data_IF_496790274616
#
_entry.id   IF_496790274616
#
_cell.length_a   1.000
_cell.length_b   1.000
_cell.length_c   1.000
_cell.angle_alpha   90.00
_cell.angle_beta   90.00
_cell.angle_gamma   90.00
#
_symmetry.space_group_name_H-M   'P 1'
#
loop_
_entity.id
_entity.type
_entity.pdbx_description
1 polymer ?
#
# COMPACT_ATOMS: atom_id res chain seq x y z
N UNK A 1 -11.97 -9.87 10.76
CA UNK A 1 -11.15 -9.57 9.10
C UNK A 1 -10.40 -9.03 9.57
N UNK A 2 -9.30 -9.00 8.33
CA UNK A 2 -8.36 -8.26 8.02
C UNK A 2 -8.15 -7.37 7.00
N UNK A 3 -7.15 -6.32 6.68
CA UNK A 3 -7.52 -5.06 5.42
C UNK A 3 -5.82 -4.79 5.45
N UNK A 4 -5.67 -4.62 4.21
CA UNK A 4 -3.99 -4.59 4.25
C UNK A 4 -4.34 -3.35 2.95
N UNK A 5 -3.90 -2.07 3.37
CA UNK A 5 -3.75 -1.13 2.33
C UNK A 5 -2.19 -0.61 2.02
N UNK A 6 -1.54 0.14 1.17
CA UNK A 6 -0.85 0.61 1.01
C UNK A 6 -0.96 1.90 0.45
N UNK A 7 -0.01 2.85 1.10
CA UNK A 7 0.05 4.20 0.49
C UNK A 7 1.43 5.06 0.12
N UNK A 8 1.36 4.91 -1.41
CA UNK A 8 2.70 5.46 -1.96
C UNK A 8 2.92 6.92 -2.16
N UNK A 9 3.58 8.22 -1.88
CA UNK A 9 3.72 9.78 -1.65
C UNK A 9 4.98 9.94 -2.59
N UNK A 10 4.99 10.10 -3.77
CA UNK A 10 6.09 10.37 -4.95
C UNK A 10 6.09 11.88 -4.61
N UNK A 11 7.36 12.42 -4.93
CA UNK A 11 8.09 13.81 -5.70
C UNK A 11 8.34 13.37 -6.93
N UNK A 12 8.36 14.27 -8.06
CA UNK A 12 8.41 14.53 -9.16
C UNK A 12 8.60 16.11 -9.55
N UNK A 13 10.09 16.27 -9.87
CA UNK A 13 10.35 17.41 -10.38
C UNK A 13 9.59 18.50 -8.70
N UNK A 14 9.37 18.43 -7.56
CA UNK A 14 8.89 19.43 -6.91
C UNK A 14 7.36 19.50 -6.25
N UNK A 15 6.45 17.97 -8.09
CA UNK A 15 5.25 17.92 -7.48
C UNK A 15 4.96 16.41 -6.68
N UNK A 16 4.50 16.83 -6.07
CA UNK A 16 3.73 15.79 -5.21
C UNK A 16 2.24 14.74 -5.59
N UNK A 17 2.71 13.80 -5.59
CA UNK A 17 1.88 12.78 -5.83
C UNK A 17 1.29 11.82 -5.08
N UNK A 18 0.46 11.39 -4.36
CA UNK A 18 -0.07 10.32 -3.73
C UNK A 18 -1.21 8.89 -4.80
N UNK A 19 -0.54 7.99 -4.70
CA UNK A 19 -1.27 6.68 -4.78
C UNK A 19 -1.93 5.78 -3.70
N UNK A 20 -2.70 5.23 -3.71
CA UNK A 20 -3.51 4.52 -2.59
C UNK A 20 -4.06 3.28 -2.96
N UNK A 21 -3.60 2.10 -2.84
CA UNK A 21 -4.19 0.90 -2.67
C UNK A 21 -4.59 0.07 -1.63
N UNK A 22 -5.62 -0.96 -1.63
CA UNK A 22 -6.20 -1.47 -0.41
C UNK A 22 -6.69 -2.94 -1.13
N UNK A 23 -6.18 -3.98 -0.39
CA UNK A 23 -7.00 -5.18 -0.50
C UNK A 23 -7.93 -5.69 1.24
N UNK A 24 -8.83 -6.00 0.46
CA UNK A 24 -10.08 -6.76 1.48
C UNK A 24 -10.87 -7.63 0.40
N UNK A 25 -10.53 -8.73 1.50
CA UNK A 25 -10.87 -10.18 1.53
C UNK A 25 -11.48 -10.58 2.92
N UNK A 26 -13.14 -11.17 2.28
CA UNK A 26 -14.11 -11.88 3.53
C UNK A 26 -13.24 -12.68 4.68
N UNK A 27 -12.17 -13.60 4.08
CA UNK A 27 -11.35 -14.44 4.94
C UNK A 27 -10.11 -14.27 5.00
N UNK A 28 -9.52 -12.92 4.65
CA UNK A 28 -8.26 -12.47 4.99
C UNK A 28 -7.55 -12.50 6.36
N UNK A 29 -6.74 -13.66 6.48
CA UNK A 29 -5.33 -14.13 8.14
C UNK A 29 -4.95 -12.67 7.54
N UNK A 30 -4.13 -12.76 8.87
CA UNK A 30 -3.30 -11.85 9.50
C UNK A 30 -1.86 -11.86 8.14
N UNK A 31 -1.68 -13.34 8.14
CA UNK A 31 -0.69 -13.46 7.18
C UNK A 31 -1.01 -13.52 5.39
N UNK A 32 -1.59 -13.50 5.56
CA UNK A 32 -2.56 -13.41 3.85
C UNK A 32 -2.80 -11.74 3.63
N UNK A 33 -3.42 -10.71 4.84
CA UNK A 33 -2.97 -9.46 4.42
C UNK A 33 -1.73 -9.12 4.48
N UNK A 34 -0.61 -9.43 5.27
CA UNK A 34 1.15 -9.08 4.79
C UNK A 34 1.24 -9.23 3.69
N UNK A 35 1.05 -10.56 3.05
CA UNK A 35 1.46 -10.76 1.73
C UNK A 35 0.58 -9.67 0.88
N UNK A 36 -0.50 -9.50 1.04
CA UNK A 36 -1.78 -8.38 0.39
C UNK A 36 -0.37 -6.94 0.38
N UNK A 37 -0.41 -7.00 1.83
CA UNK A 37 0.25 -5.26 1.67
C UNK A 37 1.62 -5.27 0.97
N UNK A 38 2.23 -6.13 1.09
CA UNK A 38 3.61 -6.62 0.22
C UNK A 38 3.36 -6.09 -1.70
N UNK A 39 2.44 -7.51 -1.49
CA UNK A 39 2.01 -6.77 -3.26
C UNK A 39 1.83 -5.28 -3.55
N UNK A 40 0.89 -4.94 -2.40
CA UNK A 40 0.21 -3.63 -3.12
C UNK A 40 1.64 -2.35 -3.12
N UNK A 41 2.35 -2.71 -2.04
CA UNK A 41 3.76 -2.12 -2.35
C UNK A 41 4.84 -2.34 -3.18
N UNK A 42 5.13 -3.26 -3.92
CA UNK A 42 5.18 -3.78 -5.32
C UNK A 42 4.77 -2.64 -6.27
N UNK A 43 3.09 -2.96 -6.82
CA UNK A 43 2.49 -2.69 -7.40
C UNK A 43 2.47 -1.17 -7.46
N UNK A 44 2.19 -0.24 -6.20
CA UNK A 44 2.75 0.73 -6.08
C UNK A 44 3.92 1.71 -6.56
N UNK A 45 5.66 0.68 -6.41
CA UNK A 45 6.52 1.29 -6.52
C UNK A 45 6.76 0.85 -7.93
N UNK A 46 6.12 0.12 -9.31
CA UNK A 46 6.13 -0.19 -10.89
C UNK A 46 5.08 1.26 -10.53
N UNK A 47 4.14 1.44 -10.40
CA UNK A 47 3.21 2.59 -10.90
C UNK A 47 4.64 3.87 -10.33
N UNK A 48 4.58 4.28 -9.45
CA UNK A 48 5.41 5.14 -8.76
C UNK A 48 6.72 5.35 -10.31
N UNK A 49 7.06 4.60 -10.72
CA UNK A 49 8.42 4.63 -12.09
C UNK A 49 9.32 4.92 -11.01
N UNK A 50 10.60 4.75 -11.87
CA UNK A 50 11.99 5.41 -11.44
C UNK A 50 12.17 7.07 -11.61
N UNK A 51 11.03 7.84 -11.98
CA UNK A 51 11.26 8.95 -12.29
C UNK A 51 10.54 9.54 -10.99
N UNK A 52 10.45 9.25 -9.80
CA UNK A 52 10.40 9.76 -8.33
C UNK A 52 11.33 10.27 -7.71
N UNK A 53 12.17 11.53 -7.87
CA UNK A 53 13.22 11.82 -6.95
C UNK A 53 12.54 11.60 -5.43
N UNK A 54 12.04 11.33 -4.98
CA UNK A 54 11.45 10.64 -3.70
C UNK A 54 10.28 9.69 -3.76
N UNK A 55 10.56 8.92 -3.46
CA UNK A 55 9.05 7.51 -3.02
C UNK A 55 9.72 7.13 -1.59
N UNK A 56 8.12 7.62 -0.81
CA UNK A 56 7.76 6.84 0.50
C UNK A 56 6.87 5.98 0.00
N UNK A 57 7.23 4.93 0.52
CA UNK A 57 5.86 4.32 0.76
C UNK A 57 5.72 3.27 1.88
N UNK A 58 4.59 3.35 2.88
CA UNK A 58 3.67 3.08 3.87
C UNK A 58 3.05 2.28 3.56
N UNK A 59 2.82 0.80 4.21
CA UNK A 59 2.60 -0.46 4.28
C UNK A 59 1.25 -0.61 5.63
N UNK A 60 -0.13 -0.56 5.82
CA UNK A 60 -0.95 -0.87 6.75
C UNK A 60 -1.56 -2.26 6.66
N UNK A 61 -1.60 -2.79 8.06
CA UNK A 61 -2.41 -3.57 7.33
C UNK A 61 -3.10 -3.72 9.31
N UNK A 62 -4.91 -3.88 9.09
CA UNK A 62 -5.33 -3.65 9.94
C UNK A 62 -5.96 -4.77 10.63
N UNK A 63 -6.95 -4.86 11.54
CA UNK A 63 -7.98 -6.14 12.18
C UNK A 63 -9.33 -5.76 11.83
N UNK A 64 -9.91 -5.51 11.20
CA UNK A 64 -11.36 -5.20 11.07
C UNK A 64 -11.89 -6.26 11.63
N UNK A 65 -11.76 -5.56 13.30
CA UNK A 65 -13.10 -6.84 14.27
C UNK A 65 -12.29 -5.82 14.95
N UNK A 66 -12.72 -5.10 16.11
CA UNK A 66 -12.70 -4.60 17.80
C UNK A 66 -13.76 -3.45 17.42
N UNK A 67 -15.11 -4.15 17.76
CA UNK A 67 -15.76 -3.33 18.51
C UNK A 67 -15.54 -3.66 19.89
#
# INVERSE_FOLDING_TARGET
>A
MYTASATAVTVVRNETKTYKRSCRHAHLTEARAERCARHLEDELRELAGDHADRLTITRTVSRTGAQ
#
